data_IF_797785957639
#
_entry.id   IF_797785957639
#
_cell.length_a   1.000
_cell.length_b   1.000
_cell.length_c   1.000
_cell.angle_alpha   90.00
_cell.angle_beta   90.00
_cell.angle_gamma   90.00
#
_symmetry.space_group_name_H-M   'P 1'
#
loop_
_entity.id
_entity.type
_entity.pdbx_description
1 polymer ?
#
# COMPACT_ATOMS: atom_id res chain seq x y z
N UNK A 1 -13.28 13.47 -23.98
CA UNK A 1 -12.55 12.12 -23.99
C UNK A 1 -10.63 12.71 -23.82
N UNK A 2 -10.77 12.11 -22.82
CA UNK A 2 -9.45 12.24 -21.81
C UNK A 2 -8.54 11.65 -22.30
N UNK A 3 -7.30 11.16 -22.83
CA UNK A 3 -6.28 10.82 -23.05
C UNK A 3 -5.51 9.77 -21.89
N UNK A 4 -5.72 8.79 -21.88
CA UNK A 4 -5.29 8.15 -20.84
C UNK A 4 -3.63 8.66 -20.51
N UNK A 5 -3.14 9.06 -19.46
CA UNK A 5 -2.24 9.45 -19.04
C UNK A 5 -0.94 8.53 -19.36
N UNK A 6 -0.18 8.68 -20.17
CA UNK A 6 0.68 7.74 -21.07
C UNK A 6 2.09 7.32 -20.06
N UNK A 7 1.49 5.53 -20.42
CA UNK A 7 3.09 4.71 -20.00
C UNK A 7 4.10 5.43 -20.08
N UNK A 8 5.03 5.09 -18.98
CA UNK A 8 6.46 5.99 -19.01
C UNK A 8 7.34 4.45 -20.10
N UNK A 9 8.03 4.94 -20.66
CA UNK A 9 8.86 4.27 -21.62
C UNK A 9 10.07 3.05 -21.01
N UNK A 10 9.99 3.26 -19.82
CA UNK A 10 10.93 2.91 -18.74
C UNK A 10 10.39 2.40 -17.10
N UNK A 11 10.38 1.20 -16.97
CA UNK A 11 10.03 1.07 -15.48
C UNK A 11 10.32 1.60 -14.27
N UNK A 12 10.31 2.40 -13.13
CA UNK A 12 10.82 3.23 -12.37
C UNK A 12 11.65 2.34 -11.33
N UNK A 13 13.01 2.59 -11.57
CA UNK A 13 13.91 1.66 -10.58
C UNK A 13 13.78 2.20 -9.12
N UNK A 14 13.52 1.09 -8.37
CA UNK A 14 13.35 1.36 -7.42
C UNK A 14 14.40 1.22 -6.35
N UNK A 15 15.04 2.00 -5.69
CA UNK A 15 15.63 1.31 -5.09
C UNK A 15 15.39 1.18 -3.36
N UNK A 16 15.53 0.02 -3.16
CA UNK A 16 14.92 -1.00 -2.15
C UNK A 16 15.60 -0.21 -0.57
N UNK A 17 14.71 0.27 0.19
CA UNK A 17 15.32 0.61 1.43
C UNK A 17 15.66 -0.48 2.51
N UNK A 18 17.35 -0.51 2.99
CA UNK A 18 17.83 -1.84 3.87
C UNK A 18 16.65 -2.47 4.71
N UNK A 19 16.26 -4.07 4.57
CA UNK A 19 15.62 -4.72 5.70
C UNK A 19 16.50 -4.57 6.97
N UNK A 20 15.47 -4.67 8.55
CA UNK A 20 16.49 -4.49 9.15
C UNK A 20 17.15 -5.64 9.04
N UNK A 21 18.76 -5.86 9.88
CA UNK A 21 19.09 -7.16 9.60
C UNK A 21 18.85 -7.90 10.87
N UNK A 22 18.73 -8.74 10.95
CA UNK A 22 18.89 -10.15 12.05
C UNK A 22 19.87 -9.63 12.86
N UNK A 23 20.17 -9.38 14.75
CA UNK A 23 20.97 -9.26 15.33
C UNK A 23 22.14 -8.33 14.90
N UNK A 24 22.24 -7.11 15.30
CA UNK A 24 23.91 -6.36 15.46
C UNK A 24 24.36 -5.72 14.13
N UNK A 25 24.14 -6.55 12.84
CA UNK A 25 24.78 -6.66 12.29
C UNK A 25 24.59 -5.21 11.17
N UNK A 26 25.89 -4.44 10.64
CA UNK A 26 25.40 -2.91 9.59
C UNK A 26 24.58 -3.34 8.10
N UNK A 27 23.93 -2.56 8.53
CA UNK A 27 22.84 -2.29 7.18
C UNK A 27 23.73 -2.50 5.62
N UNK A 28 23.34 -3.97 4.81
CA UNK A 28 23.31 -3.94 3.97
C UNK A 28 22.77 -3.33 2.76
N UNK A 29 23.47 -2.45 1.86
CA UNK A 29 23.03 -1.78 0.32
C UNK A 29 22.38 -2.80 0.02
N UNK A 30 20.21 -2.14 -0.16
CA UNK A 30 19.38 -3.25 -1.11
C UNK A 30 19.87 -3.34 -2.67
N UNK A 31 19.50 -4.75 -3.13
CA UNK A 31 19.63 -4.61 -4.67
C UNK A 31 18.63 -4.29 -5.01
N UNK A 32 18.51 -3.15 -6.09
CA UNK A 32 17.89 -3.16 -7.09
C UNK A 32 16.48 -3.77 -7.52
N UNK A 33 14.92 -3.54 -7.89
CA UNK A 33 14.53 -4.61 -8.05
C UNK A 33 14.32 -3.48 -9.43
N UNK A 34 14.02 -3.83 -10.27
CA UNK A 34 12.81 -3.40 -11.01
C UNK A 34 11.41 -3.73 -11.26
N UNK A 35 10.68 -2.98 -10.78
CA UNK A 35 9.09 -3.08 -10.45
C UNK A 35 8.49 -1.93 -11.38
N UNK A 36 7.78 -2.65 -11.98
CA UNK A 36 6.25 -1.52 -13.04
C UNK A 36 5.80 -0.92 -12.35
N UNK A 37 5.64 0.46 -12.10
CA UNK A 37 4.48 1.14 -11.45
C UNK A 37 4.37 2.25 -12.05
N UNK A 38 2.94 2.21 -11.94
CA UNK A 38 2.26 3.48 -12.90
C UNK A 38 2.06 4.59 -11.48
N UNK A 39 2.20 6.19 -11.98
CA UNK A 39 2.20 7.05 -11.10
C UNK A 39 0.45 7.43 -11.49
N UNK A 40 -0.35 7.93 -10.50
CA UNK A 40 -2.20 7.88 -10.63
C UNK A 40 -1.64 9.72 -10.68
N UNK A 41 -0.31 10.27 -10.65
CA UNK A 41 -0.37 11.37 -11.06
C UNK A 41 1.19 12.11 -12.46
N UNK A 42 1.01 12.91 -12.93
CA UNK A 42 2.34 13.57 -13.90
C UNK A 42 3.06 13.57 -12.68
N UNK A 43 4.65 13.40 -13.46
CA UNK A 43 6.05 13.43 -12.35
C UNK A 43 6.33 15.43 -11.58
N UNK A 44 5.63 15.98 -12.38
CA UNK A 44 6.01 17.68 -11.50
C UNK A 44 4.65 17.61 -10.90
N UNK A 45 3.98 17.30 -10.78
CA UNK A 45 2.75 17.61 -9.82
C UNK A 45 3.17 16.53 -8.87
N UNK A 46 3.61 15.30 -8.81
CA UNK A 46 4.11 14.35 -7.91
C UNK A 46 5.50 15.32 -7.22
N UNK A 47 5.97 15.64 -8.32
CA UNK A 47 7.74 16.51 -7.52
C UNK A 47 7.37 17.68 -6.88
N UNK A 48 5.96 18.66 -7.05
CA UNK A 48 5.91 19.47 -6.74
C UNK A 48 5.20 19.45 -5.17
N UNK A 49 4.05 18.27 -4.98
CA UNK A 49 3.65 17.34 -3.61
C UNK A 49 5.33 17.16 -2.66
N UNK A 50 5.65 16.84 -3.16
CA UNK A 50 7.10 16.19 -2.39
C UNK A 50 7.48 17.59 -1.63
N UNK A 51 7.97 18.47 -2.73
CA UNK A 51 8.68 19.42 -2.11
C UNK A 51 7.87 20.23 -1.33
N UNK A 52 6.15 20.97 -1.68
CA UNK A 52 5.78 21.24 -0.58
C UNK A 52 5.69 20.72 0.78
N UNK A 53 5.57 19.07 0.39
CA UNK A 53 5.08 18.23 1.74
C UNK A 53 6.05 18.36 2.98
N UNK A 54 6.99 18.19 2.52
CA UNK A 54 8.97 17.53 3.37
C UNK A 54 8.65 19.14 3.78
N UNK A 55 8.71 20.38 4.09
CA UNK A 55 8.67 21.11 4.56
C UNK A 55 7.50 21.55 5.41
N UNK A 56 6.92 20.53 5.71
CA UNK A 56 5.37 21.03 6.41
C UNK A 56 5.93 21.02 7.74
N UNK A 57 7.08 20.26 8.23
CA UNK A 57 7.35 19.66 9.65
C UNK A 57 7.04 18.34 10.60
N UNK A 58 6.27 17.25 9.42
CA UNK A 58 5.79 15.96 9.93
C UNK A 58 7.12 15.44 10.65
N UNK A 59 7.16 14.57 11.72
CA UNK A 59 7.64 13.69 12.03
C UNK A 59 8.07 12.61 10.89
N UNK A 60 9.41 12.45 10.25
CA UNK A 60 9.32 11.39 9.29
C UNK A 60 8.98 9.52 10.00
N UNK A 61 8.86 8.66 9.07
CA UNK A 61 8.80 7.43 9.69
C UNK A 61 10.73 6.96 9.38
N UNK A 62 10.83 5.76 10.43
CA UNK A 62 12.55 5.11 10.54
C UNK A 62 12.10 4.07 11.10
N UNK A 63 13.07 3.00 10.53
CA UNK A 63 13.18 1.94 10.94
C UNK A 63 13.21 1.37 12.50
N UNK A 64 12.65 0.40 12.66
CA UNK A 64 12.75 0.16 14.19
C UNK A 64 12.92 -1.86 14.53
N UNK A 65 13.12 -1.83 15.34
CA UNK A 65 13.27 -3.21 15.57
C UNK A 65 12.25 -4.05 15.90
N UNK A 66 12.53 -5.32 15.04
CA UNK A 66 11.46 -6.66 14.73
C UNK A 66 10.93 -6.81 16.21
N UNK A 67 9.24 -6.70 15.78
CA UNK A 67 8.26 -7.38 17.12
C UNK A 67 7.39 -8.36 16.75
N UNK A 68 7.17 -8.53 17.75
CA UNK A 68 5.98 -10.01 17.80
C UNK A 68 4.62 -9.36 17.44
N UNK A 69 4.32 -8.33 17.40
CA UNK A 69 3.10 -7.63 17.32
C UNK A 69 2.34 -7.86 15.99
N UNK A 70 0.95 -8.57 16.28
CA UNK A 70 0.65 -8.92 14.67
C UNK A 70 -0.40 -7.46 13.92
N UNK A 71 -0.73 -7.37 12.77
CA UNK A 71 -1.38 -6.38 12.12
C UNK A 71 -1.87 -6.77 11.27
N UNK A 72 -3.18 -5.93 10.99
CA UNK A 72 -3.85 -6.36 9.83
C UNK A 72 -4.11 -5.45 8.93
N UNK A 73 -3.91 -5.36 7.66
CA UNK A 73 -3.84 -4.33 6.97
C UNK A 73 -5.59 -4.40 5.84
N UNK A 74 -5.93 -3.65 6.06
CA UNK A 74 -7.32 -3.45 5.39
C UNK A 74 -7.21 -2.65 4.09
N UNK A 75 -7.91 -3.60 2.81
CA UNK A 75 -8.07 -2.76 1.75
C UNK A 75 -9.37 -2.53 1.66
N UNK A 76 -9.95 -1.92 0.73
CA UNK A 76 -11.34 -1.47 0.02
C UNK A 76 -11.73 -2.95 -1.04
N UNK A 77 -11.30 -3.45 -0.97
CA UNK A 77 -11.41 -4.48 -2.34
C UNK A 77 -12.86 -5.49 -1.83
N UNK A 78 -13.39 -6.12 -2.80
CA UNK A 78 -14.86 -6.42 -2.63
C UNK A 78 -15.06 -7.61 -1.85
N UNK A 79 -14.20 -8.46 -1.43
CA UNK A 79 -14.23 -9.50 -0.10
C UNK A 79 -14.49 -8.89 1.50
N UNK A 80 -14.03 -7.74 1.88
CA UNK A 80 -14.02 -6.71 2.87
C UNK A 80 -15.35 -6.87 3.86
N UNK A 81 -16.48 -6.84 2.90
CA UNK A 81 -17.84 -7.05 3.97
C UNK A 81 -18.19 -8.36 4.37
N UNK A 82 -17.62 -9.26 3.90
CA UNK A 82 -17.23 -10.55 3.76
C UNK A 82 -16.59 -11.11 5.74
N UNK A 83 -15.76 -10.20 5.83
CA UNK A 83 -14.38 -10.53 6.80
C UNK A 83 -14.70 -9.48 7.72
N UNK A 84 -15.60 -9.16 7.83
CA UNK A 84 -16.08 -7.41 9.09
C UNK A 84 -16.09 -8.15 10.27
N UNK A 85 -16.45 -9.88 10.52
CA UNK A 85 -16.51 -10.13 11.64
C UNK A 85 -15.05 -11.06 12.08
N UNK A 86 -14.54 -11.53 11.16
CA UNK A 86 -13.02 -11.91 11.24
C UNK A 86 -12.21 -11.03 11.90
N UNK A 87 -12.31 -9.92 11.40
CA UNK A 87 -11.84 -8.42 11.37
C UNK A 87 -11.88 -7.80 13.39
N UNK A 88 -13.49 -7.89 13.44
CA UNK A 88 -13.57 -7.70 14.92
C UNK A 88 -13.11 -8.78 15.54
N UNK A 89 -12.85 -9.81 15.47
CA UNK A 89 -12.13 -11.24 16.11
C UNK A 89 -11.17 -10.59 16.92
N UNK A 90 -10.36 -10.12 15.65
CA UNK A 90 -8.92 -9.99 15.71
C UNK A 90 -8.08 -9.36 16.66
N UNK A 91 -9.55 -8.32 15.93
CA UNK A 91 -9.11 -6.76 16.89
C UNK A 91 -9.24 -6.92 18.65
N UNK A 92 -10.27 -7.61 18.89
CA UNK A 92 -10.30 -8.31 19.95
C UNK A 92 -9.42 -8.86 20.72
N UNK A 93 -8.42 -9.80 20.30
CA UNK A 93 -7.58 -10.70 20.45
C UNK A 93 -6.29 -9.40 20.76
N UNK A 94 -6.25 -8.10 20.37
CA UNK A 94 -5.39 -7.50 20.15
C UNK A 94 -4.82 -6.75 19.13
N UNK A 95 -4.76 -7.81 17.86
CA UNK A 95 -3.97 -7.31 16.56
C UNK A 95 -4.42 -5.90 16.20
N UNK A 96 -3.34 -5.27 15.76
CA UNK A 96 -3.42 -4.08 15.40
C UNK A 96 -4.33 -3.52 13.97
N UNK A 97 -5.13 -2.45 14.13
CA UNK A 97 -5.79 -2.43 12.31
C UNK A 97 -5.42 -1.09 11.58
N UNK A 98 -4.69 -1.33 10.47
CA UNK A 98 -4.33 -0.39 9.28
C UNK A 98 -5.30 -0.36 8.14
N UNK A 99 -5.60 0.80 8.27
CA UNK A 99 -6.03 0.89 6.78
C UNK A 99 -5.95 1.81 5.84
N UNK A 100 -6.29 1.33 4.73
CA UNK A 100 -5.38 2.17 3.60
C UNK A 100 -6.68 2.90 2.81
N UNK A 101 -6.31 3.82 2.59
CA UNK A 101 -7.08 4.89 1.43
C UNK A 101 -9.05 4.97 2.13
N UNK A 102 -9.58 4.93 1.43
CA UNK A 102 -11.18 5.12 1.65
C UNK A 102 -11.54 3.37 2.36
N UNK A 103 -10.83 2.63 2.55
CA UNK A 103 -11.18 1.43 4.08
C UNK A 103 -11.34 1.89 4.94
N UNK A 104 -10.42 3.14 5.71
CA UNK A 104 -10.53 3.97 6.72
C UNK A 104 -12.38 4.39 7.39
N UNK A 105 -12.68 4.86 6.79
CA UNK A 105 -14.27 5.73 6.32
C UNK A 105 -14.82 3.90 6.68
N UNK A 106 -14.97 3.30 5.88
CA UNK A 106 -15.80 1.50 6.19
C UNK A 106 -15.44 0.87 7.42
N UNK A 107 -14.39 1.31 7.78
CA UNK A 107 -14.00 0.78 9.14
C UNK A 107 -14.59 1.34 10.70
N UNK A 108 -14.36 2.73 10.24
CA UNK A 108 -15.25 3.36 11.11
C UNK A 108 -16.59 3.36 11.45
N UNK A 109 -17.61 3.11 9.87
CA UNK A 109 -19.19 2.87 9.84
C UNK A 109 -19.09 1.49 10.69
N UNK A 110 -18.48 0.63 10.16
CA UNK A 110 -18.45 -0.52 11.01
C UNK A 110 -18.02 -0.98 12.50
N UNK A 111 -18.19 0.26 13.25
CA UNK A 111 -17.87 -0.09 14.99
C UNK A 111 -16.14 -0.21 14.77
N UNK A 112 -14.93 -0.60 13.60
CA UNK A 112 -13.88 -0.13 13.64
C UNK A 112 -13.08 0.67 13.95
N UNK A 113 -12.78 1.30 15.12
CA UNK A 113 -11.92 2.11 15.23
C UNK A 113 -10.25 1.54 14.52
N UNK A 114 -9.77 2.42 13.53
CA UNK A 114 -7.92 2.28 13.16
C UNK A 114 -7.52 2.47 13.89
N UNK A 115 -5.90 2.38 14.33
CA UNK A 115 -4.81 1.75 15.01
C UNK A 115 -3.95 2.57 13.84
N UNK A 116 -4.11 2.55 12.79
CA UNK A 116 -3.18 3.37 11.95
C UNK A 116 -3.88 3.56 10.27
N UNK A 117 -3.65 4.96 9.87
CA UNK A 117 -4.10 4.66 8.70
C UNK A 117 -2.81 5.13 7.74
N UNK A 118 -2.78 4.69 6.50
CA UNK A 118 -1.97 4.44 5.51
C UNK A 118 -2.77 5.45 3.94
N UNK A 119 -1.79 5.94 3.46
CA UNK A 119 -2.10 6.79 2.14
C UNK A 119 -0.96 6.96 1.34
N UNK A 120 -1.00 6.93 -0.08
CA UNK A 120 0.07 7.07 -1.17
C UNK A 120 -0.35 7.84 -2.39
N UNK A 121 -1.69 7.70 -2.43
CA UNK A 121 -2.05 8.93 -3.89
C UNK A 121 -1.75 9.89 -3.36
N UNK A 122 -1.94 10.64 -4.91
CA UNK A 122 -1.25 12.08 -5.12
C UNK A 122 -2.17 12.68 -5.35
N UNK A 123 -3.13 12.51 -5.85
CA UNK A 123 -4.28 12.91 -6.03
C UNK A 123 -5.70 13.92 -5.19
N UNK A 124 -5.62 15.02 -5.60
CA UNK A 124 -6.45 15.80 -4.55
C UNK A 124 -7.47 15.09 -4.13
N UNK A 125 -8.69 14.57 -4.56
CA UNK A 125 -9.38 13.91 -4.05
C UNK A 125 -9.35 13.04 -3.23
N UNK A 126 -8.53 12.87 -2.74
CA UNK A 126 -8.41 11.62 -1.72
C UNK A 126 -8.75 12.41 -0.28
N UNK A 127 -8.41 13.83 -0.06
CA UNK A 127 -8.48 14.40 1.37
C UNK A 127 -10.02 13.42 1.87
N UNK A 128 -11.01 13.51 0.81
CA UNK A 128 -11.92 13.40 1.72
C UNK A 128 -12.28 11.69 2.06
N UNK A 129 -11.03 10.92 2.37
CA UNK A 129 -11.03 9.79 2.94
C UNK A 129 -10.45 9.79 4.34
N UNK A 130 -10.15 11.45 4.90
CA UNK A 130 -9.80 11.94 6.13
C UNK A 130 -10.49 12.99 6.67
N UNK A 131 -12.18 12.19 6.78
CA UNK A 131 -13.07 13.18 7.57
C UNK A 131 -12.86 13.57 8.83
N UNK A 132 -12.54 12.07 9.21
CA UNK A 132 -12.43 11.83 10.63
C UNK A 132 -11.24 11.58 11.29
N UNK A 133 -11.00 12.76 12.16
CA UNK A 133 -9.61 12.87 13.10
C UNK A 133 -9.54 11.49 14.20
N UNK A 134 -9.17 10.29 14.15
CA UNK A 134 -9.25 9.71 15.54
C UNK A 134 -8.03 9.61 16.23
N UNK A 135 -8.26 10.23 17.73
CA UNK A 135 -7.43 10.86 18.73
C UNK A 135 -6.36 9.56 18.60
N UNK A 136 -6.33 8.44 18.78
CA UNK A 136 -5.46 7.33 19.01
C UNK A 136 -4.84 6.46 17.92
N UNK A 137 -5.37 6.90 16.21
CA UNK A 137 -5.02 6.68 15.02
C UNK A 137 -3.37 7.37 15.18
N UNK A 138 -2.46 6.82 13.96
CA UNK A 138 -1.44 7.43 13.40
C UNK A 138 -1.36 6.98 11.67
N UNK A 139 -0.87 8.24 11.54
CA UNK A 139 -1.65 8.58 10.03
C UNK A 139 -0.03 8.69 9.51
N UNK A 140 0.31 7.54 8.40
CA UNK A 140 0.94 7.36 7.70
C UNK A 140 0.90 7.98 6.18
N UNK A 141 1.38 9.51 5.40
CA UNK A 141 0.91 9.92 4.44
C UNK A 141 2.34 9.78 3.95
N UNK A 142 2.19 9.89 2.59
CA UNK A 142 3.16 9.75 1.59
C UNK A 142 3.49 11.38 1.51
N UNK A 143 5.21 11.62 1.11
CA UNK A 143 4.99 12.96 1.04
C UNK A 143 4.20 13.06 -0.72
N UNK A 144 3.98 12.04 -1.25
CA UNK A 144 3.56 12.51 -3.02
C UNK A 144 1.86 13.02 -2.82
N UNK A 145 1.33 12.52 -1.65
CA UNK A 145 0.12 13.14 -1.58
C UNK A 145 -0.02 14.14 -1.74
N UNK A 146 -1.52 14.65 -2.13
CA UNK A 146 -1.58 16.42 -2.24
C UNK A 146 -1.49 17.13 -1.20
N UNK A 147 -1.53 18.41 -1.14
CA UNK A 147 -0.74 19.28 0.10
C UNK A 147 -2.24 19.17 0.86
N UNK A 148 -2.99 19.37 0.17
CA UNK A 148 -4.50 19.46 1.07
C UNK A 148 -4.60 18.00 2.06
N UNK A 149 -3.92 16.94 1.36
CA UNK A 149 -4.67 15.74 3.04
C UNK A 149 -3.56 15.95 4.18
N UNK A 150 -2.74 17.31 3.81
CA UNK A 150 -1.95 17.35 5.02
C UNK A 150 -2.33 18.46 5.74
N UNK A 151 -3.29 18.95 5.54
CA UNK A 151 -4.14 19.86 6.17
C UNK A 151 -5.00 19.46 7.36
N UNK A 152 -4.81 20.25 8.37
CA UNK A 152 -5.63 19.72 9.77
C UNK A 152 -5.05 18.98 10.15
N UNK A 153 -3.77 18.03 9.52
CA UNK A 153 -3.35 16.79 10.54
C UNK A 153 -2.61 17.11 11.48
N UNK A 154 -2.96 16.20 12.73
CA UNK A 154 -2.30 16.46 14.32
C UNK A 154 -0.94 16.04 14.16
N UNK A 155 -0.03 16.62 14.06
CA UNK A 155 1.47 16.48 14.21
C UNK A 155 1.82 15.57 14.99
N UNK A 156 1.57 15.29 15.83
CA UNK A 156 1.89 14.17 17.01
C UNK A 156 1.33 12.99 16.68
N UNK A 157 0.80 12.66 15.82
CA UNK A 157 -0.16 11.68 15.20
C UNK A 157 0.46 11.25 13.90
N UNK A 158 0.74 12.05 12.89
CA UNK A 158 0.56 12.07 11.88
C UNK A 158 2.32 12.18 11.29
N UNK A 159 2.86 11.02 10.87
CA UNK A 159 4.21 10.55 10.11
C UNK A 159 4.33 11.04 8.78
N UNK A 160 5.09 11.59 7.57
CA UNK A 160 5.59 11.42 6.57
C UNK A 160 6.59 10.53 6.16
N UNK A 161 6.25 10.03 5.41
CA UNK A 161 7.35 8.73 4.75
C UNK A 161 7.65 9.07 3.24
N UNK A 162 8.38 8.37 2.76
CA UNK A 162 8.44 8.67 1.06
C UNK A 162 8.81 7.47 0.46
N UNK A 163 8.19 7.43 -1.06
CA UNK A 163 8.51 6.65 -2.05
C UNK A 163 9.73 6.47 -2.41
N UNK A 164 10.10 4.97 -2.18
CA UNK A 164 11.76 5.18 -3.22
C UNK A 164 11.59 5.13 -4.72
N UNK A 165 11.82 6.69 -5.00
CA UNK A 165 12.05 7.02 -6.49
C UNK A 165 12.85 7.84 -6.78
N UNK A 166 13.64 7.69 -8.00
CA UNK A 166 15.38 7.96 -8.16
C UNK A 166 14.88 9.77 -8.28
N UNK A 167 13.57 9.76 -9.07
CA UNK A 167 13.02 11.50 -9.49
C UNK A 167 12.51 12.33 -8.11
N UNK A 168 12.51 11.50 -7.04
CA UNK A 168 12.14 12.70 -5.62
C UNK A 168 13.30 12.58 -4.75
N UNK A 169 14.35 11.85 -4.91
CA UNK A 169 15.83 11.63 -4.10
C UNK A 169 16.43 13.35 -3.92
N UNK A 170 16.76 13.63 -4.62
CA UNK A 170 16.99 15.35 -4.64
C UNK A 170 16.57 15.86 -4.00
N UNK A 171 15.24 16.26 -4.35
CA UNK A 171 14.35 16.88 -3.58
C UNK A 171 14.30 16.44 -2.10
N UNK A 172 14.51 15.38 -1.74
CA UNK A 172 14.05 15.09 -0.19
C UNK A 172 16.12 15.64 0.66
N UNK A 173 16.50 15.32 -0.44
CA UNK A 173 18.26 15.89 0.05
C UNK A 173 17.77 17.11 0.68
N UNK A 174 17.17 18.10 -0.08
CA UNK A 174 17.14 20.12 0.04
C UNK A 174 17.06 19.59 1.47
N UNK A 175 15.86 19.20 2.40
CA UNK A 175 15.24 19.18 3.61
C UNK A 175 15.59 18.02 4.65
N UNK A 176 16.32 17.14 4.14
CA UNK A 176 16.24 16.05 5.00
C UNK A 176 17.98 15.47 5.19
N UNK A 177 18.71 15.70 6.46
CA UNK A 177 20.11 15.51 6.39
C UNK A 177 19.86 13.67 6.24
N UNK A 178 18.99 12.26 7.21
CA UNK A 178 18.72 11.50 6.41
C UNK A 178 17.73 11.44 6.27
N UNK A 179 17.06 10.56 5.59
CA UNK A 179 15.41 9.82 5.21
C UNK A 179 15.43 8.43 4.70
N UNK A 180 14.41 8.18 5.03
CA UNK A 180 14.33 6.58 4.55
C UNK A 180 13.27 6.59 3.80
N UNK A 181 13.21 5.86 1.87
CA UNK A 181 12.47 5.41 1.20
C UNK A 181 11.66 4.11 1.27
N UNK A 182 10.44 3.83 1.38
CA UNK A 182 9.41 2.82 0.95
C UNK A 182 9.61 1.93 0.11
N UNK A 183 10.56 1.13 -0.67
CA UNK A 183 10.24 0.37 -1.78
C UNK A 183 8.57 0.16 -1.61
N UNK A 184 8.57 -0.84 -3.13
CA UNK A 184 6.89 -1.43 -3.34
C UNK A 184 6.54 -1.01 -4.76
N UNK A 185 5.31 -1.58 -5.24
CA UNK A 185 4.75 -1.25 -6.08
C UNK A 185 3.68 -0.24 -5.97
N UNK A 186 3.06 0.08 -7.32
CA UNK A 186 1.82 0.18 -7.53
C UNK A 186 0.55 0.63 -6.90
N UNK A 187 0.44 -0.03 -5.55
CA UNK A 187 -0.74 -0.01 -5.11
C UNK A 187 -0.33 0.23 -3.49
N UNK A 188 -1.62 1.05 -2.75
CA UNK A 188 -1.26 1.01 -0.95
C UNK A 188 -0.89 -0.25 -0.47
N UNK A 189 -1.34 -0.93 -0.75
CA UNK A 189 -1.26 -2.58 -0.28
C UNK A 189 0.44 -3.02 -0.67
N UNK A 190 0.75 -2.44 -1.47
CA UNK A 190 2.42 -3.22 -2.05
C UNK A 190 3.29 -1.60 -1.83
N UNK A 191 3.23 -1.41 -0.61
CA UNK A 191 4.10 -0.04 -0.28
C UNK A 191 3.65 -0.32 1.14
N UNK A 192 2.53 -0.66 1.98
CA UNK A 192 2.03 -0.54 3.08
C UNK A 192 2.59 -2.28 4.06
N UNK A 193 3.26 -3.17 3.22
CA UNK A 193 3.86 -4.54 3.29
C UNK A 193 5.05 -4.09 3.78
N UNK A 194 5.92 -3.00 3.01
CA UNK A 194 7.16 -2.84 3.21
C UNK A 194 7.71 -1.79 4.39
N UNK A 195 6.83 -1.27 4.12
CA UNK A 195 6.83 -0.09 5.14
C UNK A 195 6.53 -0.68 6.48
N UNK A 196 5.19 -1.10 7.07
CA UNK A 196 5.35 -1.59 8.27
C UNK A 196 6.25 -2.83 9.03
N UNK A 197 6.66 -3.61 7.61
CA UNK A 197 7.68 -4.59 7.67
C UNK A 197 9.33 -3.35 8.25
N UNK A 198 9.76 -2.64 7.73
CA UNK A 198 10.49 -1.66 8.33
C UNK A 198 9.94 -1.04 9.54
N UNK A 199 9.08 -1.00 10.14
CA UNK A 199 8.35 -0.79 10.98
C UNK A 199 8.50 -1.59 12.31
N UNK A 200 9.22 -2.81 11.47
CA UNK A 200 9.65 -4.02 12.94
C UNK A 200 8.44 -5.21 12.94
N UNK A 201 6.95 -4.83 12.29
CA UNK A 201 6.21 -5.93 12.34
C UNK A 201 6.75 -6.95 11.59
N UNK A 202 5.90 -8.05 11.43
CA UNK A 202 6.47 -9.40 10.34
C UNK A 202 5.49 -10.76 10.51
N UNK A 203 4.16 -10.04 11.16
CA UNK A 203 2.90 -11.12 10.96
C UNK A 203 1.52 -10.53 10.90
N UNK A 204 1.31 -10.56 9.48
CA UNK A 204 0.12 -9.77 8.87
C UNK A 204 -0.74 -10.67 8.13
N UNK A 205 -2.36 -10.20 8.34
CA UNK A 205 -3.31 -10.45 8.14
C UNK A 205 -3.78 -9.28 6.83
N UNK A 206 -4.74 -10.01 5.82
CA UNK A 206 -4.58 -8.86 4.81
C UNK A 206 -6.07 -9.16 4.44
N UNK A 207 -7.21 -8.32 4.48
CA UNK A 207 -8.62 -8.05 4.20
C UNK A 207 -8.91 -7.14 2.89
N UNK A 208 -9.41 -7.27 1.92
CA UNK A 208 -9.76 -6.46 0.81
C UNK A 208 -9.04 -5.90 0.36
N UNK A 209 -7.95 -6.98 -0.13
CA UNK A 209 -7.28 -5.95 -1.08
C UNK A 209 -7.04 -7.64 -2.59
N UNK A 210 -8.07 -7.98 -2.94
CA UNK A 210 -8.47 -9.02 -4.11
C UNK A 210 -7.63 -9.40 -5.39
N UNK A 211 -7.18 -8.04 -5.65
CA UNK A 211 -7.01 -7.52 -7.26
C UNK A 211 -7.19 -8.62 -7.88
N UNK A 212 -8.59 -8.56 -8.08
CA UNK A 212 -10.13 -9.19 -9.06
C UNK A 212 -11.42 -8.50 -8.11
N UNK A 213 -12.16 -8.26 -9.34
CA UNK A 213 -13.31 -8.19 -9.13
C UNK A 213 -14.40 -9.24 -8.88
N UNK A 214 -15.60 -8.96 -7.99
CA UNK A 214 -16.18 -9.43 -7.39
C UNK A 214 -17.26 -9.29 -7.86
N UNK A 215 -18.40 -10.07 -8.38
CA UNK A 215 -20.16 -9.60 -9.07
C UNK A 215 -20.00 -8.50 -9.80
N UNK A 216 -18.97 -8.24 -10.24
CA UNK A 216 -18.96 -6.91 -11.19
C UNK A 216 -18.35 -5.31 -10.64
N UNK A 217 -17.77 -5.70 -9.05
CA UNK A 217 -17.31 -4.56 -8.16
C UNK A 217 -15.99 -4.63 -7.75
N UNK A 218 -14.95 -3.73 -7.70
CA UNK A 218 -14.34 -3.86 -7.41
C UNK A 218 -13.71 -2.86 -5.71
N UNK A 219 -14.85 -2.98 -5.29
CA UNK A 219 -14.76 -2.42 -3.92
C UNK A 219 -16.00 -3.41 -2.93
N UNK A 220 -15.48 -3.10 -1.47
CA UNK A 220 -17.08 -3.46 -0.93
C UNK A 220 -18.12 -2.01 -0.82
N UNK A 221 -17.67 -1.27 -0.94
CA UNK A 221 -18.51 0.18 -1.28
C UNK A 221 -18.61 1.25 -2.17
N UNK A 222 -19.62 2.15 -2.78
CA UNK A 222 -19.55 2.64 -3.81
C UNK A 222 -18.03 3.18 -3.77
N UNK A 223 -17.73 3.60 -5.47
CA UNK A 223 -16.25 3.96 -5.58
C UNK A 223 -16.35 4.19 -7.49
N UNK A 224 -17.04 5.03 -7.58
CA UNK A 224 -16.92 5.22 -9.04
C UNK A 224 -15.52 5.34 -10.06
N UNK A 225 -14.72 5.42 -9.55
CA UNK A 225 -13.01 5.58 -9.52
C UNK A 225 -12.82 3.98 -10.66
N UNK A 226 -12.19 4.39 -11.41
CA UNK A 226 -12.08 2.63 -12.32
C UNK A 226 -13.45 2.32 -12.58
N UNK A 227 -14.71 2.84 -12.77
CA UNK A 227 -16.31 2.09 -13.35
C UNK A 227 -15.70 2.45 -14.77
N UNK A 228 -16.45 1.17 -15.52
CA UNK A 228 -16.32 0.94 -16.94
C UNK A 228 -14.85 0.72 -17.67
N UNK A 229 -13.99 0.34 -16.74
CA UNK A 229 -12.56 -0.26 -17.55
C UNK A 229 -12.57 -1.49 -17.93
N UNK A 230 -11.91 -2.13 -18.69
CA UNK A 230 -11.79 -3.54 -19.30
C UNK A 230 -11.55 -4.18 -18.22
N UNK A 231 -12.43 -5.46 -18.64
CA UNK A 231 -12.55 -6.43 -18.04
C UNK A 231 -11.41 -7.74 -18.19
N UNK A 232 -10.42 -8.59 -17.64
CA UNK A 232 -9.88 -9.41 -18.51
C UNK A 232 -9.77 -10.53 -17.13
N UNK A 233 -9.94 -12.00 -18.26
CA UNK A 233 -10.31 -13.50 -17.28
C UNK A 233 -9.30 -13.43 -17.31
N UNK A 234 -8.81 -14.15 -16.00
CA UNK A 234 -7.42 -14.58 -15.25
C UNK A 234 -7.44 -16.00 -14.92
N UNK A 235 -6.86 -16.97 -14.95
CA UNK A 235 -6.49 -18.31 -14.28
C UNK A 235 -5.22 -18.44 -13.31
N UNK A 236 -5.67 -18.50 -12.02
CA UNK A 236 -4.35 -19.23 -11.07
C UNK A 236 -5.05 -20.30 -10.51
N UNK A 237 -4.12 -21.22 -10.32
CA UNK A 237 -4.15 -22.43 -9.65
C UNK A 237 -5.40 -22.94 -9.96
N UNK A 238 -5.84 -23.00 -11.31
CA UNK A 238 -7.33 -23.89 -11.86
C UNK A 238 -8.18 -22.66 -11.47
N UNK A 239 -8.79 -22.09 -10.34
CA UNK A 239 -9.19 -21.18 -10.01
C UNK A 239 -9.49 -19.91 -11.58
N UNK A 240 -10.85 -19.08 -11.35
CA UNK A 240 -10.93 -18.24 -12.83
C UNK A 240 -11.02 -16.78 -11.77
N UNK A 241 -10.88 -15.85 -12.11
CA UNK A 241 -11.04 -14.41 -11.59
C UNK A 241 -10.93 -13.55 -12.74
N UNK A 242 -12.03 -12.42 -12.89
CA UNK A 242 -12.09 -11.35 -13.67
C UNK A 242 -11.20 -10.14 -13.08
N UNK A 243 -10.30 -9.90 -14.01
CA UNK A 243 -9.66 -8.55 -13.54
C UNK A 243 -9.78 -7.44 -14.34
N UNK A 244 -9.70 -5.94 -13.83
CA UNK A 244 -8.98 -4.80 -14.61
C UNK A 244 -7.39 -5.27 -15.07
N UNK A 245 -6.66 -5.18 -16.00
CA UNK A 245 -5.67 -5.30 -16.52
C UNK A 245 -4.38 -4.56 -15.51
N UNK A 246 -4.90 -3.68 -14.94
CA UNK A 246 -3.90 -2.94 -13.70
C UNK A 246 -4.12 -3.91 -12.36
N UNK A 247 -4.98 -4.43 -12.05
CA UNK A 247 -5.25 -5.20 -10.90
C UNK A 247 -4.63 -7.04 -11.37
N UNK A 248 -3.92 -7.19 -12.82
CA UNK A 248 -3.53 -8.59 -13.16
C UNK A 248 -1.51 -7.80 -12.54
N UNK A 249 -1.08 -6.63 -13.06
CA UNK A 249 -0.15 -5.87 -12.72
C UNK A 249 0.46 -6.12 -11.07
N UNK A 250 -0.46 -5.62 -10.49
CA UNK A 250 -0.62 -5.56 -9.07
C UNK A 250 -0.50 -6.77 -8.42
N UNK A 251 -1.18 -8.39 -9.22
CA UNK A 251 -0.99 -9.34 -8.95
C UNK A 251 0.47 -10.06 -9.20
N UNK A 252 0.85 -9.55 -9.97
CA UNK A 252 2.72 -10.02 -10.23
C UNK A 252 3.39 -9.21 -9.43
N UNK A 253 3.33 -7.89 -9.28
CA UNK A 253 4.33 -6.72 -8.22
C UNK A 253 4.08 -7.61 -6.97
N UNK A 254 2.70 -8.70 -6.48
CA UNK A 254 2.93 -9.02 -5.37
C UNK A 254 3.32 -10.07 -5.25
N UNK A 255 3.73 -11.01 -6.60
CA UNK A 255 4.04 -12.22 -6.16
C UNK A 255 6.24 -11.92 -5.90
N UNK A 256 6.03 -10.59 -6.69
CA UNK A 256 7.81 -10.20 -7.00
C UNK A 256 8.28 -9.88 -5.45
N UNK A 257 6.97 -8.75 -5.06
CA UNK A 257 7.36 -8.50 -3.20
C UNK A 257 7.41 -9.47 -2.44
N UNK A 258 6.83 -10.46 -2.45
CA UNK A 258 6.71 -11.73 -1.18
C UNK A 258 7.64 -12.64 -1.69
N UNK A 259 8.68 -12.47 -3.11
CA UNK A 259 9.89 -13.34 -3.26
C UNK A 259 10.62 -12.52 -2.46
N UNK A 260 10.78 -11.27 -2.70
CA UNK A 260 12.03 -10.28 -2.08
C UNK A 260 11.71 -10.36 -0.79
N UNK A 261 10.78 -10.11 -0.24
CA UNK A 261 10.83 -10.17 1.24
C UNK A 261 10.97 -11.74 2.64
N UNK A 262 10.81 -12.75 1.34
CA UNK A 262 11.72 -14.35 1.50
C UNK A 262 10.90 -14.41 3.07
N UNK A 263 11.45 -15.51 3.65
CA UNK A 263 10.79 -15.79 4.77
C UNK A 263 10.31 -15.16 6.04
N UNK A 264 10.90 -14.11 5.92
CA UNK A 264 10.89 -12.86 7.22
C UNK A 264 9.55 -11.93 7.39
N UNK A 265 8.50 -12.53 6.82
CA UNK A 265 7.17 -12.06 7.09
C UNK A 265 6.08 -13.44 7.36
N UNK A 266 5.39 -13.41 7.75
CA UNK A 266 4.12 -14.43 7.81
C UNK A 266 2.98 -13.20 7.52
N UNK A 267 2.14 -13.66 6.43
CA UNK A 267 1.22 -13.45 5.77
C UNK A 267 0.17 -14.40 5.45
N UNK A 268 -0.73 -13.90 6.21
CA UNK A 268 -2.40 -14.19 6.04
C UNK A 268 -3.32 -13.09 4.98
N UNK A 269 -3.56 -13.93 3.80
CA UNK A 269 -4.74 -13.09 2.79
C UNK A 269 -6.28 -13.78 2.82
N UNK A 270 -6.72 -12.77 2.87
CA UNK A 270 -8.41 -13.39 3.03
C UNK A 270 -9.20 -12.70 1.50
N UNK A 271 -9.16 -13.55 0.80
CA UNK A 271 -10.19 -13.59 -0.24
C UNK A 271 -9.71 -12.94 -1.71
N UNK A 272 -10.11 -13.01 -2.64
CA UNK A 272 -9.30 -12.61 -4.10
C UNK A 272 -8.36 -13.42 -4.55
N UNK A 273 -7.90 -12.68 -5.82
CA UNK A 273 -6.73 -13.75 -6.70
C UNK A 273 -5.33 -13.55 -5.13
N UNK A 274 -5.17 -12.42 -4.63
CA UNK A 274 -4.08 -12.47 -3.72
C UNK A 274 -3.78 -13.71 -2.80
N UNK A 275 -4.92 -13.61 -2.80
CA UNK A 275 -4.84 -15.59 -1.76
C UNK A 275 -4.51 -16.54 -2.35
N UNK A 276 -4.94 -16.91 -3.81
CA UNK A 276 -5.44 -17.66 -4.53
C UNK A 276 -3.75 -17.88 -4.69
N UNK A 277 -3.05 -16.81 -5.37
CA UNK A 277 -1.60 -16.75 -5.66
C UNK A 277 -0.75 -17.11 -4.24
N UNK A 278 -0.94 -16.95 -2.69
CA UNK A 278 -0.50 -17.30 -2.14
C UNK A 278 -0.76 -18.83 -1.31
N UNK A 279 -1.94 -19.30 -1.13
CA UNK A 279 -1.86 -20.78 -0.97
C UNK A 279 -1.56 -21.84 -2.34
N UNK A 280 -1.31 -21.08 -3.53
CA UNK A 280 -0.84 -22.10 -4.65
C UNK A 280 0.66 -21.75 -4.70
N UNK A 281 1.39 -21.02 -4.27
CA UNK A 281 2.88 -20.51 -4.38
C UNK A 281 2.78 -20.36 -5.69
N UNK A 282 1.63 -19.10 -6.33
CA UNK A 282 1.67 -19.12 -8.03
C UNK A 282 2.91 -18.27 -7.87
N UNK A 283 3.84 -18.46 -9.32
CA UNK A 283 4.80 -17.25 -9.98
C UNK A 283 3.77 -16.71 -11.13
N UNK A 284 4.71 -15.64 -11.37
CA UNK A 284 3.99 -14.98 -12.37
C UNK A 284 3.94 -15.33 -13.88
N UNK A 285 4.60 -16.31 -13.97
CA UNK A 285 4.38 -17.96 -15.38
C UNK A 285 2.83 -18.43 -15.21
N UNK A 286 1.88 -18.17 -13.90
CA UNK A 286 1.05 -18.90 -13.54
C UNK A 286 0.11 -17.97 -13.71
N UNK A 287 0.01 -16.79 -13.82
CA UNK A 287 -1.01 -16.16 -13.74
C UNK A 287 -1.13 -15.80 -15.94
N UNK A 288 -2.34 -16.62 -15.77
CA UNK A 288 -2.81 -16.78 -17.66
C UNK A 288 -4.09 -15.53 -17.56
N UNK A 289 -3.98 -14.51 -18.61
CA UNK A 289 -4.57 -13.86 -19.55
C UNK A 289 -5.28 -14.66 -20.31
N UNK A 290 -6.90 -14.14 -20.83
CA UNK A 290 -7.62 -15.02 -21.68
C UNK A 290 -7.99 -14.14 -22.70
#
# INVERSE_FOLDING_TARGET
MTTPVGFFSEPPRVVIAPIPPKDDETWVAAEEVEMEGSLNIDLETLKANVTHNIKLGFQQIAPHPTNDVEVMIVGGGPSLAEHIGTIKQLRQQGVKLITLNNAYQFCIDHGLLPSAYFMVDGREFNKRFLTTIIPTCKYFLSSQCHPSVFEDMPKEQTYIWHTSAEEIQDILATEYRNWYAVPGGSTALLRAIPMFRMLGFKRFHIFGCDSCLENNKHHAYAQAENDGLPVVPVKVGGKLFYCHPWMVSQAREFIDLIKYMGDEMELQIYGGLLHQILVTGASNADIKEY
#
